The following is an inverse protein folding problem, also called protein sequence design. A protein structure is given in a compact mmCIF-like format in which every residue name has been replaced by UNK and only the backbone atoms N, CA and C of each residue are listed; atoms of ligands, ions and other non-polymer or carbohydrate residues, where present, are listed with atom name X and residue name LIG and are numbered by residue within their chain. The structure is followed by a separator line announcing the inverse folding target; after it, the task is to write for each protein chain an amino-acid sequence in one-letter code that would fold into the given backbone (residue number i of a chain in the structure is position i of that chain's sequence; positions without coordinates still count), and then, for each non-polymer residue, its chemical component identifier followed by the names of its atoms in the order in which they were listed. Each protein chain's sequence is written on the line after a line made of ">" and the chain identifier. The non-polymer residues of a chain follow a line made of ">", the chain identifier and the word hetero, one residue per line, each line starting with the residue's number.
data_IF_158026274304
#
_entry.id   IF_158026274304
#
_cell.length_a   1.000
_cell.length_b   1.000
_cell.length_c   1.000
_cell.angle_alpha   90.00
_cell.angle_beta   90.00
_cell.angle_gamma   90.00
#
_symmetry.space_group_name_H-M   'P 1'
#
loop_
_entity.id
_entity.type
_entity.pdbx_description
1 polymer ?
#
# COMPACT_ATOMS: atom_id res chain seq x y z
N UNK A 1 36.07 36.08 34.50
CA UNK A 1 34.61 36.57 35.19
C UNK A 1 34.21 35.42 35.28
N UNK A 2 32.70 35.18 36.22
CA UNK A 2 31.53 34.19 36.29
C UNK A 2 30.60 34.94 35.71
N UNK A 3 29.67 34.11 34.74
CA UNK A 3 28.44 34.80 34.32
C UNK A 3 27.70 34.89 34.95
N UNK A 4 26.69 36.00 35.03
CA UNK A 4 25.62 35.91 36.23
C UNK A 4 24.12 34.62 35.85
N UNK A 5 24.49 34.88 34.32
CA UNK A 5 23.12 33.63 33.73
C UNK A 5 23.88 31.62 34.51
N UNK A 6 24.88 31.71 33.32
CA UNK A 6 25.23 30.08 33.69
C UNK A 6 26.34 29.67 34.29
N UNK A 7 27.25 30.78 35.13
CA UNK A 7 28.24 30.57 36.14
C UNK A 7 29.63 30.29 35.10
N UNK A 8 29.73 29.83 34.35
CA UNK A 8 31.22 29.96 33.20
C UNK A 8 31.77 30.79 32.90
N UNK A 9 33.02 30.32 33.41
CA UNK A 9 34.61 31.52 33.78
C UNK A 9 34.61 31.56 31.85
N UNK A 10 34.70 33.38 32.21
CA UNK A 10 34.78 33.97 30.86
C UNK A 10 36.39 34.23 31.03
N UNK A 11 37.44 34.79 30.15
CA UNK A 11 38.00 35.24 30.13
C UNK A 11 37.94 36.93 30.35
N UNK A 12 38.76 37.75 31.22
CA UNK A 12 38.49 38.84 31.55
C UNK A 12 38.34 40.21 30.96
N UNK A 13 37.86 39.91 29.99
CA UNK A 13 38.04 40.94 28.40
C UNK A 13 37.40 40.09 27.26
N UNK A 14 35.87 39.57 28.02
CA UNK A 14 35.51 38.94 26.99
C UNK A 14 34.23 39.86 27.04
N UNK A 15 33.53 40.00 25.83
CA UNK A 15 32.51 41.31 26.16
C UNK A 15 31.32 40.28 25.98
N UNK A 16 31.29 39.09 25.91
CA UNK A 16 29.71 38.35 25.74
C UNK A 16 30.67 36.95 26.39
N UNK A 17 29.45 36.07 27.15
CA UNK A 17 29.67 34.83 27.25
C UNK A 17 29.75 33.88 26.57
N UNK A 18 31.24 33.09 25.94
CA UNK A 18 31.17 32.10 25.46
C UNK A 18 30.04 30.85 25.44
N UNK A 19 29.46 30.61 26.57
CA UNK A 19 28.64 29.51 26.35
C UNK A 19 27.03 30.45 26.51
N UNK A 20 26.64 31.43 26.68
CA UNK A 20 24.68 31.28 26.85
C UNK A 20 25.25 32.81 25.95
N UNK A 21 25.75 33.45 25.47
CA UNK A 21 26.06 35.09 24.54
C UNK A 21 25.76 35.79 25.71
N UNK A 22 25.41 35.92 26.50
CA UNK A 22 25.48 37.10 27.26
C UNK A 22 26.28 38.06 27.44
N UNK A 23 25.62 39.25 26.89
CA UNK A 23 26.42 40.09 26.93
C UNK A 23 27.64 40.63 28.33
N UNK A 24 28.80 41.09 29.09
CA UNK A 24 29.16 41.13 29.86
C UNK A 24 29.64 42.86 30.10
N UNK A 25 28.71 43.87 30.55
CA UNK A 25 28.14 45.16 30.63
C UNK A 25 29.67 45.79 30.88
N UNK A 26 30.54 45.72 31.52
CA UNK A 26 32.05 46.29 32.08
C UNK A 26 32.98 46.73 31.60
N UNK A 27 32.94 46.58 29.95
CA UNK A 27 33.93 46.48 29.73
C UNK A 27 33.80 48.03 28.24
N UNK A 28 34.49 48.83 28.19
CA UNK A 28 34.56 50.12 27.65
C UNK A 28 34.65 49.78 25.87
N UNK A 29 33.96 49.57 25.21
CA UNK A 29 34.34 49.56 23.57
C UNK A 29 35.19 49.99 23.03
N UNK A 30 36.23 48.82 23.03
CA UNK A 30 37.98 48.94 22.23
C UNK A 30 37.79 49.34 20.71
N UNK A 31 37.88 50.73 20.47
CA UNK A 31 37.67 50.98 18.84
C UNK A 31 38.63 50.19 18.02
N UNK A 32 39.00 49.00 17.90
CA UNK A 32 39.18 47.79 17.42
C UNK A 32 38.12 47.24 16.23
N UNK A 33 37.07 47.08 16.73
CA UNK A 33 36.00 46.48 16.10
C UNK A 33 35.24 47.58 14.85
N UNK A 34 35.39 48.90 15.29
CA UNK A 34 34.87 49.45 13.99
C UNK A 34 36.37 49.48 12.83
N UNK A 35 37.59 49.63 13.35
CA UNK A 35 38.46 49.42 12.51
C UNK A 35 38.60 48.13 11.33
N UNK A 36 38.69 46.98 12.09
CA UNK A 36 38.70 46.29 11.32
C UNK A 36 37.34 45.44 10.65
N UNK A 37 35.98 46.34 10.97
CA UNK A 37 34.50 46.64 9.93
C UNK A 37 35.11 47.53 9.10
N UNK A 38 35.81 48.50 9.32
CA UNK A 38 36.01 49.15 7.98
C UNK A 38 37.37 48.34 7.08
N UNK A 39 37.95 48.05 7.47
CA UNK A 39 38.86 46.90 6.44
C UNK A 39 38.66 46.10 5.82
N UNK A 40 37.34 45.49 6.65
CA UNK A 40 36.74 44.58 5.61
C UNK A 40 35.68 45.01 4.61
N UNK A 41 34.91 45.73 4.81
CA UNK A 41 34.67 46.86 3.97
C UNK A 41 35.07 47.30 2.48
N UNK A 42 36.33 47.54 3.19
CA UNK A 42 37.29 48.46 1.76
C UNK A 42 37.57 46.34 1.09
N UNK A 43 37.99 45.55 1.61
CA UNK A 43 39.06 44.56 1.24
C UNK A 43 37.28 44.25 -0.14
N UNK A 44 35.98 43.72 0.61
CA UNK A 44 35.17 43.74 -0.43
C UNK A 44 34.77 44.50 -1.60
N UNK A 45 35.20 46.17 -1.29
CA UNK A 45 35.12 46.69 -2.67
C UNK A 45 36.34 46.13 -3.82
N UNK A 46 37.33 45.87 -3.70
CA UNK A 46 38.23 45.23 -4.81
C UNK A 46 38.14 43.86 -5.04
N UNK A 47 37.79 42.89 -4.84
CA UNK A 47 37.16 41.83 -5.68
C UNK A 47 35.86 41.80 -6.03
N UNK A 48 35.68 42.81 -7.26
CA UNK A 48 34.19 42.51 -7.73
C UNK A 48 34.16 41.82 -9.14
N UNK A 49 33.83 40.51 -9.00
CA UNK A 49 34.05 39.82 -10.07
C UNK A 49 33.14 40.50 -11.33
N UNK A 50 33.33 40.27 -12.80
CA UNK A 50 32.13 40.71 -13.55
C UNK A 50 31.10 39.69 -13.94
N UNK A 51 30.10 39.73 -14.20
CA UNK A 51 28.97 39.28 -14.33
C UNK A 51 29.05 38.64 -16.07
N UNK A 52 29.07 37.07 -15.78
CA UNK A 52 29.54 36.93 -17.05
C UNK A 52 28.49 37.14 -18.16
N UNK A 53 26.98 37.37 -17.69
CA UNK A 53 25.88 37.20 -18.87
C UNK A 53 25.41 38.89 -19.00
N UNK A 54 26.03 39.97 -18.05
CA UNK A 54 25.87 41.34 -18.44
C UNK A 54 26.98 42.05 -18.43
N UNK A 55 28.29 41.91 -17.77
CA UNK A 55 29.69 42.63 -17.54
C UNK A 55 28.98 43.83 -16.35
N UNK A 56 28.41 43.73 -15.35
CA UNK A 56 28.07 44.17 -14.02
C UNK A 56 29.29 43.40 -13.26
N UNK A 57 29.35 44.80 -11.96
CA UNK A 57 30.36 44.39 -10.91
C UNK A 57 29.27 43.65 -10.06
N UNK A 58 29.23 42.45 -9.75
CA UNK A 58 28.96 41.46 -8.60
C UNK A 58 29.71 40.92 -7.55
N UNK A 59 29.65 40.76 -6.44
CA UNK A 59 30.02 40.39 -5.15
C UNK A 59 30.28 38.73 -5.44
N UNK A 60 31.97 38.28 -5.08
CA UNK A 60 31.68 36.87 -5.58
C UNK A 60 31.40 36.13 -4.78
N UNK A 61 30.27 36.54 -3.71
CA UNK A 61 29.41 35.57 -3.03
C UNK A 61 27.72 35.55 -3.43
N UNK A 62 27.49 36.62 -4.34
CA UNK A 62 26.13 36.87 -4.94
C UNK A 62 25.73 35.55 -6.07
N UNK A 63 24.58 35.03 -5.00
CA UNK A 63 23.97 33.86 -6.22
C UNK A 63 22.85 34.53 -7.10
N UNK A 64 22.54 36.11 -7.47
CA UNK A 64 21.76 36.52 -8.23
C UNK A 64 22.39 37.93 -8.48
N UNK A 65 22.96 38.14 -10.21
CA UNK A 65 22.87 39.41 -10.74
C UNK A 65 21.88 40.37 -10.40
N UNK A 66 22.63 41.57 -10.01
CA UNK A 66 21.59 42.79 -9.10
C UNK A 66 20.91 43.12 -10.68
N UNK A 67 22.12 43.27 -11.79
CA UNK A 67 21.78 43.95 -13.02
C UNK A 67 20.48 43.18 -13.86
N UNK A 68 21.02 41.58 -14.34
CA UNK A 68 20.36 41.47 -15.03
C UNK A 68 19.22 39.95 -14.38
N UNK A 69 19.30 39.90 -13.15
CA UNK A 69 19.09 38.59 -12.43
C UNK A 69 19.34 37.43 -12.63
N UNK A 70 19.87 36.61 -13.62
CA UNK A 70 20.80 35.60 -13.61
C UNK A 70 21.20 35.06 -12.58
N UNK A 71 20.99 33.90 -12.56
CA UNK A 71 22.33 32.94 -11.55
C UNK A 71 23.39 33.04 -12.12
N UNK A 72 24.01 33.37 -11.08
CA UNK A 72 25.85 33.72 -10.99
C UNK A 72 26.29 32.24 -10.57
N UNK A 73 26.15 31.67 -9.23
CA UNK A 73 26.25 30.34 -8.51
C UNK A 73 25.84 29.33 -8.82
N UNK A 74 26.23 28.30 -10.22
CA UNK A 74 25.00 27.22 -10.47
C UNK A 74 25.51 26.34 -8.68
N UNK A 75 26.84 26.04 -7.79
CA UNK A 75 27.04 25.24 -7.51
C UNK A 75 26.57 25.71 -6.32
N UNK A 76 25.67 27.06 -5.47
CA UNK A 76 25.01 26.73 -5.02
C UNK A 76 23.75 26.33 -4.79
N UNK A 77 23.42 26.65 -6.08
CA UNK A 77 21.93 25.35 -6.67
C UNK A 77 22.06 24.07 -6.29
N UNK A 78 23.66 23.59 -6.95
CA UNK A 78 23.46 22.23 -7.31
C UNK A 78 23.45 21.27 -5.17
N UNK A 79 24.40 22.40 -4.93
CA UNK A 79 24.71 21.68 -2.95
C UNK A 79 23.01 21.51 -2.75
N UNK A 80 22.08 22.95 -2.73
CA UNK A 80 21.13 22.73 -2.25
C UNK A 80 20.32 21.99 -2.61
N UNK A 81 20.13 21.51 -4.07
CA UNK A 81 19.27 20.43 -4.28
C UNK A 81 19.95 19.34 -3.65
N UNK A 82 20.60 19.00 -3.22
CA UNK A 82 21.24 17.52 -2.90
C UNK A 82 20.81 17.49 -1.37
N UNK A 83 21.14 18.68 -0.88
CA UNK A 83 20.60 18.85 0.84
C UNK A 83 19.00 18.63 0.89
N UNK A 84 18.28 19.33 -0.03
CA UNK A 84 16.89 18.78 0.06
C UNK A 84 16.70 17.52 -0.56
N UNK A 85 17.22 16.81 -1.86
CA UNK A 85 17.34 15.08 -2.07
C UNK A 85 17.63 14.49 -0.67
N UNK A 86 18.12 14.67 0.29
CA UNK A 86 18.85 13.72 1.32
C UNK A 86 17.80 13.77 2.66
N UNK A 87 17.59 15.18 2.47
CA UNK A 87 15.80 15.49 3.42
C UNK A 87 14.93 14.55 3.60
N UNK A 88 14.32 14.34 1.77
CA UNK A 88 13.25 13.61 1.54
C UNK A 88 13.22 11.81 1.39
N UNK A 89 14.27 11.39 1.31
CA UNK A 89 14.85 10.02 1.31
C UNK A 89 14.25 9.63 2.68
N UNK A 90 14.72 10.42 3.68
CA UNK A 90 14.45 10.21 5.08
C UNK A 90 13.16 10.09 5.85
N UNK A 91 12.48 11.26 4.99
CA UNK A 91 11.07 11.60 5.86
C UNK A 91 9.91 10.00 4.90
N UNK A 92 10.28 9.82 3.49
CA UNK A 92 9.97 9.17 2.78
C UNK A 92 9.91 7.64 3.83
N UNK A 93 10.79 7.05 4.56
CA UNK A 93 10.96 6.08 4.61
C UNK A 93 10.65 5.81 6.24
N UNK A 94 10.55 6.66 6.86
CA UNK A 94 9.77 6.77 8.11
C UNK A 94 8.44 6.53 7.91
N UNK A 95 7.93 7.30 7.16
CA UNK A 95 6.32 7.36 6.43
C UNK A 95 6.43 6.30 6.31
N UNK A 96 6.73 4.92 5.46
CA UNK A 96 6.52 3.67 4.85
C UNK A 96 6.56 2.49 6.25
N UNK A 97 7.15 3.07 7.30
CA UNK A 97 7.80 1.99 7.83
C UNK A 97 6.71 2.16 8.89
N UNK A 98 5.94 3.66 9.49
CA UNK A 98 4.87 3.54 10.09
C UNK A 98 3.55 3.58 9.54
N UNK A 99 3.25 3.35 7.69
CA UNK A 99 2.32 2.73 7.15
C UNK A 99 2.25 1.27 7.17
N UNK A 100 3.25 0.37 7.36
CA UNK A 100 3.10 -0.53 7.60
C UNK A 100 3.15 -1.28 8.70
N UNK A 101 3.76 -0.76 9.96
CA UNK A 101 3.07 -0.80 11.21
C UNK A 101 1.70 -0.56 11.46
N UNK A 102 1.31 0.02 11.17
CA UNK A 102 0.09 0.71 11.34
C UNK A 102 -1.29 -0.44 10.92
N UNK A 103 -0.44 -0.51 9.45
CA UNK A 103 -1.62 -1.62 8.77
C UNK A 103 -1.04 -3.28 9.46
N UNK A 104 -0.38 -3.70 10.12
CA UNK A 104 -0.01 -4.95 11.19
C UNK A 104 -1.12 -4.70 12.20
N UNK A 105 -0.94 -3.57 13.03
CA UNK A 105 -1.65 -3.47 14.21
C UNK A 105 -3.03 -3.14 13.99
N UNK A 106 -3.43 -2.87 13.21
CA UNK A 106 -5.07 -2.17 12.65
C UNK A 106 -5.90 -3.53 11.62
N UNK A 107 -5.84 -4.23 11.73
CA UNK A 107 -6.43 -5.18 10.54
C UNK A 107 -7.79 -5.25 9.85
N UNK A 108 -8.82 -4.74 10.70
CA UNK A 108 -9.65 -4.15 10.04
C UNK A 108 -10.34 -3.05 9.93
N UNK A 109 -9.77 -1.91 10.97
CA UNK A 109 -9.70 -0.31 10.97
C UNK A 109 -8.60 0.30 9.60
N UNK A 110 -7.73 -0.51 9.35
CA UNK A 110 -6.75 0.26 8.33
C UNK A 110 -7.05 -0.11 6.85
N UNK A 111 -8.16 -1.48 6.23
CA UNK A 111 -8.16 -1.16 5.54
C UNK A 111 -9.49 -0.21 5.01
N UNK A 112 -9.99 0.32 5.73
CA UNK A 112 -11.16 1.36 5.93
C UNK A 112 -10.56 2.99 5.63
N UNK A 113 -9.46 2.71 6.69
CA UNK A 113 -8.23 4.29 6.57
C UNK A 113 -7.89 4.20 5.15
N UNK A 114 -6.94 2.87 4.27
CA UNK A 114 -6.87 3.24 3.30
C UNK A 114 -7.19 3.53 2.00
N UNK A 115 -8.89 3.06 2.01
CA UNK A 115 -9.82 3.01 0.67
C UNK A 115 -10.33 5.04 1.09
N UNK A 116 -10.47 5.23 2.42
CA UNK A 116 -10.47 6.35 2.94
C UNK A 116 -9.55 7.59 1.99
N UNK A 117 -8.47 7.05 2.66
CA UNK A 117 -7.44 8.16 2.50
C UNK A 117 -6.95 8.20 1.05
N UNK A 118 -7.03 6.80 0.20
CA UNK A 118 -6.96 7.17 -1.48
C UNK A 118 -8.56 7.68 -2.17
N UNK A 119 -9.62 7.56 -1.70
CA UNK A 119 -10.82 8.53 -2.25
C UNK A 119 -10.36 9.94 -1.46
N UNK A 120 -9.55 9.93 -0.70
CA UNK A 120 -9.15 11.66 -0.47
C UNK A 120 -8.36 12.19 -1.28
N UNK A 121 -7.79 11.26 -1.52
CA UNK A 121 -6.36 11.94 -2.70
C UNK A 121 -7.24 11.77 -4.23
N UNK A 122 -7.80 10.84 -4.86
CA UNK A 122 -8.59 10.94 -5.90
C UNK A 122 -9.51 12.63 -5.63
N UNK A 123 -10.01 12.87 -4.53
CA UNK A 123 -10.68 14.24 -4.44
C UNK A 123 -10.13 15.00 -4.63
N UNK A 124 -8.98 14.91 -3.83
CA UNK A 124 -7.76 16.32 -3.55
C UNK A 124 -7.44 16.42 -5.10
N UNK A 125 -7.05 15.46 -6.30
CA UNK A 125 -7.03 15.26 -7.03
C UNK A 125 -8.19 15.93 -8.49
N UNK A 126 -9.01 16.06 -8.30
CA UNK A 126 -10.40 16.14 -8.53
C UNK A 126 -11.02 17.06 -8.78
N UNK A 127 -10.92 18.04 -8.03
CA UNK A 127 -11.13 19.66 -7.55
C UNK A 127 -9.71 20.25 -8.50
N UNK A 128 -11.04 20.57 -9.97
CA UNK A 128 -10.44 21.56 -10.61
C UNK A 128 -9.93 22.88 -9.88
N UNK A 129 -8.38 23.07 -10.22
CA UNK A 129 -8.04 24.29 -9.99
C UNK A 129 -8.31 25.00 -10.97
N UNK A 130 -9.01 26.00 -10.60
CA UNK A 130 -9.90 26.71 -11.70
C UNK A 130 -8.68 27.82 -11.80
N UNK A 131 -8.18 28.38 -13.07
CA UNK A 131 -6.90 29.07 -12.60
C UNK A 131 -7.68 30.82 -12.33
N UNK A 132 -7.17 31.92 -11.98
CA UNK A 132 -7.31 32.79 -11.28
C UNK A 132 -7.86 33.66 -12.46
N UNK A 133 -9.23 33.28 -12.74
CA UNK A 133 -10.08 34.47 -13.57
C UNK A 133 -9.08 35.68 -14.06
N UNK A 134 -8.45 35.36 -15.19
CA UNK A 134 -7.66 36.75 -15.86
C UNK A 134 -8.83 38.01 -15.98
N UNK A 135 -8.63 38.92 -15.54
CA UNK A 135 -9.24 40.21 -15.72
C UNK A 135 -9.84 40.83 -17.09
N UNK A 136 -11.09 40.19 -17.33
CA UNK A 136 -11.41 40.74 -18.62
C UNK A 136 -11.92 41.57 -19.15
N UNK A 137 -10.42 42.22 -19.66
CA UNK A 137 -10.35 43.71 -20.00
C UNK A 137 -11.62 43.62 -21.81
N UNK A 138 -12.42 44.93 -21.36
CA UNK A 138 -13.07 45.43 -22.21
C UNK A 138 -12.54 46.78 -23.13
N UNK A 139 -12.15 46.44 -24.16
CA UNK A 139 -12.54 48.21 -25.09
C UNK A 139 -10.44 48.52 -25.70
N UNK A 140 -10.45 48.08 -26.50
CA UNK A 140 -9.22 48.93 -27.51
C UNK A 140 -8.57 50.73 -26.62
N UNK A 141 -7.70 50.93 -26.68
CA UNK A 141 -7.23 52.27 -26.79
C UNK A 141 -5.53 52.19 -27.47
N UNK A 142 -5.18 52.76 -28.31
CA UNK A 142 -4.10 53.08 -28.94
C UNK A 142 -2.62 52.93 -28.37
N UNK A 143 -2.97 52.82 -26.84
CA UNK A 143 -1.74 53.14 -26.46
C UNK A 143 -0.72 51.55 -25.83
N UNK A 144 -0.92 50.24 -26.85
CA UNK A 144 -0.78 49.50 -26.23
C UNK A 144 0.64 48.93 -27.16
N UNK A 145 1.01 49.43 -28.12
CA UNK A 145 2.34 49.85 -29.06
C UNK A 145 3.30 50.07 -28.51
N UNK A 146 3.11 50.71 -27.08
CA UNK A 146 4.19 51.44 -26.47
C UNK A 146 4.55 50.48 -25.19
N UNK A 147 3.58 50.06 -25.07
CA UNK A 147 4.13 48.91 -23.58
C UNK A 147 4.09 47.37 -24.39
N UNK A 148 4.07 46.99 -25.47
CA UNK A 148 4.87 46.30 -25.97
C UNK A 148 6.13 46.26 -26.53
N UNK A 149 6.81 47.31 -26.22
CA UNK A 149 8.50 47.47 -26.57
C UNK A 149 9.04 46.85 -25.08
N UNK A 150 8.26 47.19 -23.68
CA UNK A 150 9.04 47.12 -22.33
C UNK A 150 8.52 45.54 -22.05
N UNK A 151 7.36 45.00 -22.15
CA UNK A 151 7.47 43.69 -22.08
C UNK A 151 7.64 42.61 -23.41
N UNK A 152 9.03 42.82 -23.08
CA UNK A 152 10.00 41.20 -23.85
C UNK A 152 10.43 40.68 -22.12
N UNK A 153 9.53 40.37 -22.11
CA UNK A 153 9.29 39.50 -20.65
C UNK A 153 10.29 38.02 -21.77
N UNK A 154 11.07 38.01 -21.72
CA UNK A 154 11.34 36.31 -22.18
C UNK A 154 10.72 35.47 -21.06
N UNK A 155 9.99 34.33 -21.63
CA UNK A 155 9.44 33.75 -21.37
C UNK A 155 10.64 32.58 -21.07
N UNK A 156 10.72 33.19 -19.91
CA UNK A 156 11.75 31.68 -18.95
C UNK A 156 11.09 30.30 -19.42
N UNK A 157 11.17 29.54 -20.38
CA UNK A 157 10.71 28.72 -20.06
C UNK A 157 11.37 27.39 -19.40
N UNK A 158 11.31 27.09 -17.95
CA UNK A 158 11.98 26.51 -17.22
C UNK A 158 11.90 25.55 -17.82
N UNK A 159 12.87 24.79 -18.41
CA UNK A 159 12.96 23.75 -18.73
C UNK A 159 12.37 22.77 -17.83
N UNK A 160 11.09 21.72 -18.45
CA UNK A 160 10.85 20.51 -17.42
C UNK A 160 11.67 19.47 -17.47
N UNK A 161 12.48 18.73 -16.76
CA UNK A 161 12.95 18.02 -17.07
C UNK A 161 12.16 17.03 -17.54
N UNK A 162 13.04 16.45 -18.98
CA UNK A 162 12.29 15.33 -19.86
C UNK A 162 12.58 14.45 -18.50
N UNK A 163 11.23 13.69 -18.76
CA UNK A 163 10.75 12.55 -17.38
C UNK A 163 11.06 11.43 -18.38
N UNK A 164 12.50 11.22 -18.73
CA UNK A 164 12.80 9.95 -19.82
C UNK A 164 13.08 8.66 -18.83
N UNK A 165 12.04 8.25 -19.00
CA UNK A 165 12.31 6.47 -18.46
C UNK A 165 12.62 6.25 -17.28
N UNK A 166 12.37 6.87 -16.12
CA UNK A 166 11.81 6.78 -14.64
C UNK A 166 10.71 5.48 -14.71
N UNK A 167 10.97 4.36 -14.52
CA UNK A 167 10.32 3.26 -14.24
C UNK A 167 9.44 3.72 -12.90
N UNK A 168 8.51 4.15 -13.05
CA UNK A 168 7.61 4.39 -11.38
C UNK A 168 6.91 3.26 -11.15
N UNK A 169 7.88 2.51 -10.35
CA UNK A 169 7.25 1.34 -9.71
C UNK A 169 6.37 1.25 -8.85
N UNK A 170 5.31 1.07 -9.25
CA UNK A 170 4.15 1.65 -8.15
C UNK A 170 3.96 0.94 -7.01
N UNK A 171 4.46 1.30 -6.06
CA UNK A 171 4.61 0.64 -4.89
C UNK A 171 3.39 0.20 -4.09
N UNK A 172 1.94 0.16 -4.75
CA UNK A 172 0.71 0.15 -4.68
C UNK A 172 0.16 -0.58 -5.12
N UNK A 173 0.45 -0.89 -6.86
CA UNK A 173 0.37 -2.27 -7.05
C UNK A 173 0.30 -3.68 -6.31
N UNK A 174 1.24 -4.18 -5.95
CA UNK A 174 0.85 -5.76 -5.20
C UNK A 174 -0.30 -5.94 -4.22
N UNK A 175 -0.43 -4.40 -3.47
CA UNK A 175 -1.35 -4.22 -2.07
C UNK A 175 -2.78 -4.00 -2.68
N UNK A 176 -3.27 -3.41 -4.13
CA UNK A 176 -4.35 -3.60 -4.82
C UNK A 176 -4.37 -4.77 -5.29
N UNK A 177 -3.39 -5.66 -5.40
CA UNK A 177 -3.99 -7.14 -6.35
C UNK A 177 -3.90 -7.83 -5.03
N UNK A 178 -3.23 -7.69 -3.83
CA UNK A 178 -4.17 -9.08 -2.77
C UNK A 178 -5.34 -8.30 -2.50
N UNK A 179 -6.01 -7.00 -2.41
CA UNK A 179 -6.75 -6.71 -1.69
C UNK A 179 -8.18 -7.44 -3.15
N UNK A 180 -7.93 -6.97 -4.25
CA UNK A 180 -8.43 -7.77 -5.44
C UNK A 180 -8.65 -9.21 -5.10
N UNK A 181 -7.83 -9.90 -4.84
CA UNK A 181 -7.40 -11.58 -4.90
C UNK A 181 -8.03 -11.81 -3.57
N UNK A 182 -7.92 -11.56 -2.39
CA UNK A 182 -9.36 -11.29 -1.40
C UNK A 182 -10.80 -11.16 -1.30
N UNK A 183 -11.19 -10.33 -1.72
CA UNK A 183 -12.06 -10.15 -1.76
C UNK A 183 -13.09 -11.04 -2.98
N UNK A 184 -12.48 -10.92 -4.39
CA UNK A 184 -12.59 -12.03 -5.06
C UNK A 184 -13.15 -13.41 -4.29
N UNK A 185 -12.23 -14.21 -3.83
CA UNK A 185 -12.00 -15.36 -3.27
C UNK A 185 -13.81 -14.86 -1.91
N UNK A 186 -13.94 -14.22 -1.19
CA UNK A 186 -14.97 -13.83 -0.55
C UNK A 186 -16.15 -14.05 -1.25
N UNK A 187 -16.31 -13.33 -2.38
CA UNK A 187 -17.69 -13.24 -2.40
C UNK A 187 -18.13 -14.76 -3.66
N UNK A 188 -16.47 -14.99 -4.70
CA UNK A 188 -17.13 -15.90 -4.82
C UNK A 188 -17.00 -17.26 -4.99
N UNK A 189 -16.13 -17.95 -3.97
CA UNK A 189 -16.49 -18.96 -3.09
C UNK A 189 -16.86 -19.33 -1.59
N UNK A 190 -16.56 -18.06 -0.68
CA UNK A 190 -16.76 -18.45 1.21
C UNK A 190 -18.27 -17.98 0.95
N UNK A 191 -18.67 -16.98 0.41
CA UNK A 191 -19.78 -16.28 0.48
C UNK A 191 -21.01 -17.36 0.06
N UNK A 192 -20.93 -17.92 -1.09
CA UNK A 192 -21.88 -19.46 -1.63
C UNK A 192 -21.44 -20.23 -0.15
N UNK A 193 -20.81 -21.03 0.24
CA UNK A 193 -20.46 -21.98 1.37
C UNK A 193 -21.02 -20.67 2.50
N UNK A 194 -20.74 -20.16 3.11
CA UNK A 194 -21.44 -19.03 3.86
C UNK A 194 -23.36 -19.71 4.12
N UNK A 195 -23.85 -19.21 2.82
CA UNK A 195 -25.23 -19.04 2.32
C UNK A 195 -26.08 -20.98 2.54
N UNK A 196 -24.52 -21.82 2.52
CA UNK A 196 -25.39 -23.16 2.17
C UNK A 196 -25.46 -23.24 3.64
N UNK A 197 -24.42 -22.66 4.30
CA UNK A 197 -23.94 -23.47 6.06
C UNK A 197 -25.16 -22.78 6.31
N UNK A 198 -25.51 -21.41 6.09
CA UNK A 198 -27.15 -20.86 6.97
C UNK A 198 -28.46 -21.50 5.89
N UNK A 199 -28.60 -22.21 5.16
CA UNK A 199 -29.87 -22.89 5.03
C UNK A 199 -30.42 -24.05 5.73
N UNK A 200 -29.56 -24.61 6.49
CA UNK A 200 -30.17 -25.72 6.94
C UNK A 200 -29.11 -26.01 8.53
N UNK A 201 -30.27 -26.38 8.99
CA UNK A 201 -30.18 -26.32 10.99
C UNK A 201 -29.39 -27.67 10.88
N UNK A 202 -29.21 -28.48 9.86
CA UNK A 202 -27.86 -30.26 10.31
C UNK A 202 -26.75 -29.49 9.93
N UNK A 203 -26.34 -28.24 9.62
CA UNK A 203 -24.80 -27.49 9.24
C UNK A 203 -24.69 -26.29 10.38
N UNK A 204 -25.78 -26.39 11.02
CA UNK A 204 -25.24 -26.02 12.48
C UNK A 204 -23.89 -26.44 13.35
N UNK A 205 -22.95 -26.09 13.38
CA UNK A 205 -21.62 -26.60 13.79
C UNK A 205 -20.03 -27.13 13.25
N UNK A 206 -21.07 -27.01 11.65
CA UNK A 206 -19.38 -27.25 10.78
C UNK A 206 -19.08 -26.17 10.23
N UNK A 207 -17.53 -25.82 10.23
CA UNK A 207 -16.90 -24.29 9.66
C UNK A 207 -16.54 -24.78 8.59
N UNK A 208 -16.48 -24.10 7.18
CA UNK A 208 -15.59 -24.46 6.22
C UNK A 208 -15.27 -23.51 5.80
N UNK A 209 -14.50 -23.54 4.95
CA UNK A 209 -13.37 -22.50 4.42
C UNK A 209 -13.36 -22.21 2.87
N UNK A 210 -13.63 -21.72 1.88
CA UNK A 210 -12.98 -22.03 0.44
C UNK A 210 -12.65 -21.13 0.25
N UNK A 211 -11.45 -20.90 -0.44
CA UNK A 211 -10.60 -20.77 -1.23
C UNK A 211 -9.93 -20.58 -2.86
N UNK A 212 -9.37 -20.00 -3.17
CA UNK A 212 -8.55 -20.31 -4.45
C UNK A 212 -7.40 -20.64 -3.77
N UNK A 213 -6.61 -21.36 -4.48
CA UNK A 213 -5.31 -21.95 -4.32
C UNK A 213 -3.96 -20.88 -4.10
N UNK A 214 -3.34 -20.45 -2.85
CA UNK A 214 -2.78 -19.59 -2.48
C UNK A 214 -3.91 -17.99 -2.41
N UNK A 215 -4.97 -18.09 -2.97
CA UNK A 215 -6.31 -16.90 -2.70
C UNK A 215 -5.96 -15.84 -3.88
N UNK A 216 -4.70 -16.29 -4.52
CA UNK A 216 -4.73 -15.51 -6.11
C UNK A 216 -4.80 -16.80 -7.17
N UNK A 217 -4.76 -17.50 -7.47
CA UNK A 217 -4.86 -18.26 -8.38
C UNK A 217 -5.81 -18.41 -8.81
N UNK A 218 -6.84 -18.31 -9.71
CA UNK A 218 -7.81 -18.77 -10.26
C UNK A 218 -7.79 -20.08 -10.99
N UNK A 219 -8.87 -21.16 -10.44
CA UNK A 219 -8.74 -22.89 -11.39
C UNK A 219 -8.57 -23.85 -10.46
N UNK A 220 -8.09 -23.25 -9.12
CA UNK A 220 -7.23 -24.45 -8.39
C UNK A 220 -8.55 -24.16 -6.76
N UNK A 221 -9.55 -24.60 -6.30
CA UNK A 221 -10.37 -24.81 -5.26
C UNK A 221 -10.32 -25.34 -3.90
N UNK A 222 -9.73 -24.65 -3.05
CA UNK A 222 -9.54 -25.21 -2.08
C UNK A 222 -10.91 -24.94 -1.31
N UNK A 223 -11.50 -26.83 -1.27
CA UNK A 223 -12.57 -26.72 0.18
C UNK A 223 -12.07 -27.52 1.64
N UNK A 224 -11.69 -26.45 2.15
CA UNK A 224 -11.34 -26.88 3.36
C UNK A 224 -12.35 -26.37 4.70
N UNK A 225 -12.20 -27.79 5.15
CA UNK A 225 -13.20 -27.89 6.35
C UNK A 225 -12.38 -27.94 7.65
N UNK A 226 -12.79 -26.45 8.13
CA UNK A 226 -12.40 -26.37 9.25
C UNK A 226 -12.46 -26.72 10.85
N UNK A 227 -14.18 -27.42 10.71
CA UNK A 227 -14.14 -27.59 12.63
C UNK A 227 -15.51 -28.54 12.16
N UNK A 228 -15.93 -29.39 12.63
CA UNK A 228 -17.01 -30.06 13.02
C UNK A 228 -17.02 -30.33 14.06
N UNK A 229 -18.54 -29.94 14.56
CA UNK A 229 -19.47 -30.92 15.78
C UNK A 229 -19.34 -32.28 16.50
N UNK A 230 -19.67 -32.67 17.53
CA UNK A 230 -19.93 -34.31 17.25
C UNK A 230 -21.42 -34.49 17.09
N UNK A 231 -22.11 -33.79 16.57
CA UNK A 231 -23.85 -33.65 16.02
C UNK A 231 -24.09 -34.22 14.44
N UNK A 232 -22.71 -33.64 13.68
CA UNK A 232 -22.33 -33.38 12.54
C UNK A 232 -22.76 -34.95 11.80
N UNK A 233 -23.27 -35.68 11.25
CA UNK A 233 -23.12 -36.79 10.38
C UNK A 233 -22.09 -36.80 9.21
N UNK A 234 -21.49 -37.92 8.59
CA UNK A 234 -20.99 -37.98 7.17
C UNK A 234 -21.63 -37.41 6.69
N UNK A 235 -23.52 -37.91 6.29
CA UNK A 235 -24.11 -37.07 5.19
C UNK A 235 -24.40 -35.56 5.30
N UNK A 236 -23.90 -35.17 6.60
CA UNK A 236 -24.72 -33.78 6.38
C UNK A 236 -23.12 -33.17 5.57
N UNK A 237 -21.95 -33.57 6.12
CA UNK A 237 -20.17 -33.14 5.52
C UNK A 237 -20.92 -33.05 3.89
N UNK A 238 -20.93 -34.47 3.77
CA UNK A 238 -21.16 -34.39 2.44
C UNK A 238 -22.02 -33.57 1.38
N UNK A 239 -23.53 -33.27 2.37
CA UNK A 239 -24.71 -32.44 1.83
C UNK A 239 -24.02 -31.12 1.38
N UNK A 240 -23.74 -30.76 2.24
CA UNK A 240 -22.72 -29.21 2.40
C UNK A 240 -22.00 -29.30 1.46
N UNK A 241 -20.47 -30.25 1.06
CA UNK A 241 -19.96 -30.39 -0.59
C UNK A 241 -20.82 -30.29 -1.52
N UNK A 242 -22.21 -31.30 -1.81
CA UNK A 242 -22.75 -31.65 -2.95
C UNK A 242 -23.41 -29.89 -3.35
N UNK A 243 -24.05 -29.31 -2.55
CA UNK A 243 -25.05 -28.40 -2.60
C UNK A 243 -24.01 -26.90 -2.96
N UNK A 244 -22.39 -27.07 -2.15
CA UNK A 244 -21.15 -26.48 -3.29
C UNK A 244 -21.00 -26.49 -4.37
N UNK A 245 -21.00 -27.48 -4.71
CA UNK A 245 -20.74 -28.07 -6.14
C UNK A 245 -21.90 -27.76 -7.13
N UNK A 246 -23.25 -27.99 -6.41
CA UNK A 246 -24.64 -27.25 -7.03
C UNK A 246 -24.69 -26.03 -7.39
N UNK A 247 -24.10 -25.09 -6.28
CA UNK A 247 -23.61 -23.50 -6.48
C UNK A 247 -22.62 -23.21 -7.68
N UNK A 248 -21.78 -23.96 -7.63
CA UNK A 248 -20.43 -23.56 -8.35
C UNK A 248 -20.71 -24.71 -10.22
N UNK A 249 -21.16 -25.23 -10.22
CA UNK A 249 -21.75 -26.10 -11.79
C UNK A 249 -21.35 -25.65 -13.03
N UNK A 250 -21.26 -24.24 -13.09
CA UNK A 250 -21.40 -23.78 -13.85
C UNK A 250 -20.29 -22.94 -14.36
N UNK A 251 -19.05 -22.57 -13.67
CA UNK A 251 -17.91 -22.50 -13.19
C UNK A 251 -17.09 -23.33 -13.24
N UNK A 252 -15.34 -23.04 -14.52
CA UNK A 252 -14.59 -23.87 -14.87
C UNK A 252 -13.78 -23.98 -14.45
N UNK A 253 -13.17 -24.68 -13.43
CA UNK A 253 -12.03 -25.35 -12.61
C UNK A 253 -11.34 -26.46 -13.33
N UNK A 254 -9.82 -26.30 -12.79
CA UNK A 254 -8.91 -26.83 -13.38
C UNK A 254 -9.14 -28.15 -11.94
N UNK A 255 -9.22 -27.81 -10.57
CA UNK A 255 -8.70 -28.59 -9.76
C UNK A 255 -9.91 -28.22 -8.69
N UNK A 256 -10.25 -28.85 -7.94
CA UNK A 256 -10.71 -28.75 -7.14
C UNK A 256 -10.21 -29.67 -5.49
N UNK A 257 -9.36 -28.93 -4.31
CA UNK A 257 -9.29 -29.79 -3.15
C UNK A 257 -9.62 -29.85 -2.03
N UNK A 258 -10.04 -30.94 -1.38
CA UNK A 258 -10.76 -31.05 -0.15
C UNK A 258 -9.56 -31.27 0.96
N UNK A 259 -9.85 -29.87 1.65
CA UNK A 259 -8.60 -30.08 3.02
C UNK A 259 -9.66 -30.18 4.11
N UNK A 260 -8.44 -30.48 5.12
CA UNK A 260 -9.29 -30.76 6.68
C UNK A 260 -8.03 -30.14 7.41
N UNK A 261 -8.63 -29.00 8.17
CA UNK A 261 -7.70 -27.92 8.80
C UNK A 261 -6.66 -27.65 8.29
N UNK A 262 -6.94 -27.12 6.56
CA UNK A 262 -5.70 -27.30 5.94
C UNK A 262 -5.03 -27.94 5.17
N UNK A 263 -5.00 -29.01 5.73
CA UNK A 263 -4.19 -30.58 4.93
C UNK A 263 -5.10 -31.00 4.29
N UNK A 264 -4.44 -30.82 2.69
CA UNK A 264 -5.06 -31.23 1.51
C UNK A 264 -5.18 -33.10 1.62
N UNK A 265 -5.99 -33.46 1.26
CA UNK A 265 -6.50 -34.96 1.67
C UNK A 265 -6.87 -35.59 -0.02
N UNK A 266 -7.75 -34.74 -0.36
CA UNK A 266 -8.55 -35.15 -1.87
C UNK A 266 -8.19 -34.33 -2.61
N UNK A 267 -8.09 -34.84 -4.16
CA UNK A 267 -7.80 -33.49 -5.14
C UNK A 267 -8.99 -34.48 -6.17
N UNK A 268 -9.90 -33.64 -7.03
CA UNK A 268 -10.52 -33.67 -7.86
C UNK A 268 -10.39 -33.10 -9.08
N UNK A 269 -10.20 -33.49 -10.49
CA UNK A 269 -10.63 -32.64 -11.51
C UNK A 269 -11.72 -31.74 -11.30
N UNK A 270 -11.81 -30.51 -11.89
CA UNK A 270 -12.46 -29.78 -12.27
C UNK A 270 -14.30 -30.18 -13.18
N UNK A 271 -13.84 -31.18 -14.00
CA UNK A 271 -14.75 -31.39 -14.75
C UNK A 271 -15.62 -32.01 -14.21
N UNK A 272 -15.16 -33.34 -13.19
CA UNK A 272 -15.98 -34.36 -12.27
C UNK A 272 -16.79 -33.36 -11.21
N UNK A 273 -16.22 -32.61 -10.79
CA UNK A 273 -16.80 -31.31 -9.79
C UNK A 273 -17.98 -30.66 -10.43
N UNK A 274 -17.96 -30.07 -11.48
CA UNK A 274 -18.68 -30.01 -12.08
C UNK A 274 -20.60 -30.53 -12.75
N UNK A 275 -19.92 -31.93 -12.79
CA UNK A 275 -20.56 -32.78 -13.14
C UNK A 275 -21.40 -33.56 -11.79
N UNK A 276 -20.76 -33.40 -10.96
CA UNK A 276 -21.19 -34.20 -9.62
C UNK A 276 -22.51 -32.70 -9.23
N UNK A 277 -21.90 -31.34 -9.59
CA UNK A 277 -23.11 -30.23 -8.97
C UNK A 277 -24.54 -30.40 -10.00
N UNK A 278 -24.26 -30.63 -11.43
CA UNK A 278 -25.14 -30.85 -12.34
C UNK A 278 -26.28 -32.17 -12.11
N UNK A 279 -25.43 -33.14 -11.52
CA UNK A 279 -26.48 -34.54 -11.30
C UNK A 279 -26.90 -34.53 -9.79
N UNK A 280 -26.29 -33.86 -8.81
CA UNK A 280 -27.26 -33.19 -8.10
C UNK A 280 -27.90 -32.33 -8.16
N UNK A 281 -28.25 -31.17 -8.54
CA UNK A 281 -28.54 -30.35 -9.44
C UNK A 281 -30.44 -30.85 -9.59
N UNK A 282 -30.17 -32.30 -10.43
CA UNK A 282 -30.93 -32.80 -11.18
C UNK A 282 -31.79 -34.08 -10.22
N UNK A 283 -31.10 -34.05 -9.05
CA UNK A 283 -31.57 -35.06 -7.89
C UNK A 283 -31.35 -36.27 -7.99
N UNK A 284 -30.27 -36.58 -8.73
CA UNK A 284 -29.79 -38.04 -9.05
C UNK A 284 -28.85 -38.21 -7.88
N UNK A 285 -29.23 -38.46 -6.70
CA UNK A 285 -28.69 -38.58 -5.50
C UNK A 285 -27.92 -40.21 -5.54
N UNK A 286 -28.25 -41.00 -6.75
CA UNK A 286 -27.29 -42.25 -6.85
C UNK A 286 -25.77 -41.78 -6.97
N UNK A 287 -25.47 -41.13 -8.51
CA UNK A 287 -24.42 -40.42 -8.68
C UNK A 287 -23.76 -40.03 -7.44
N UNK A 288 -23.91 -38.61 -6.70
CA UNK A 288 -23.96 -37.76 -5.70
C UNK A 288 -23.58 -38.63 -4.69
N UNK A 289 -24.38 -39.59 -4.31
CA UNK A 289 -23.85 -40.11 -2.83
C UNK A 289 -23.16 -41.22 -3.50
N UNK A 290 -23.12 -42.11 -4.07
CA UNK A 290 -21.96 -43.12 -4.23
C UNK A 290 -21.70 -43.45 -5.25
N UNK A 291 -21.72 -42.62 -6.74
CA UNK A 291 -20.50 -43.41 -7.44
C UNK A 291 -19.42 -42.09 -7.05
N UNK A 292 -19.44 -40.67 -6.73
CA UNK A 292 -18.71 -39.84 -6.36
C UNK A 292 -17.15 -40.39 -5.58
N UNK A 293 -17.89 -40.93 -4.40
CA UNK A 293 -16.73 -41.51 -3.76
C UNK A 293 -15.41 -42.39 -4.20
N UNK A 294 -16.57 -43.00 -5.59
CA UNK A 294 -15.70 -44.20 -5.88
C UNK A 294 -14.12 -43.25 -7.01
N UNK A 295 -14.70 -41.82 -7.51
CA UNK A 295 -13.80 -41.26 -8.47
C UNK A 295 -12.24 -40.96 -7.24
N UNK A 296 -11.87 -41.28 -5.95
CA UNK A 296 -10.96 -41.45 -5.12
C UNK A 296 -10.61 -42.52 -5.05
N UNK A 297 -10.97 -43.77 -4.91
CA UNK A 297 -10.86 -44.89 -4.84
C UNK A 297 -10.84 -46.18 -5.75
N UNK A 298 -10.10 -45.87 -7.19
CA UNK A 298 -10.50 -46.97 -7.73
C UNK A 298 -10.10 -48.47 -7.73
N UNK A 299 -9.34 -48.51 -6.49
CA UNK A 299 -8.86 -50.08 -6.08
C UNK A 299 -9.90 -51.03 -5.25
N UNK A 300 -10.71 -50.20 -4.97
CA UNK A 300 -11.42 -51.47 -3.76
C UNK A 300 -12.73 -51.59 -4.30
N UNK A 301 -12.87 -52.19 -5.14
CA UNK A 301 -13.88 -53.06 -5.74
C UNK A 301 -15.11 -53.99 -5.58
N UNK A 302 -15.03 -54.07 -4.35
CA UNK A 302 -15.37 -55.03 -3.82
C UNK A 302 -16.47 -54.69 -2.56
N UNK A 303 -16.33 -53.62 -1.76
CA UNK A 303 -16.81 -52.86 -0.41
C UNK A 303 -18.33 -52.10 -1.32
N UNK A 304 -19.37 -52.58 -0.10
CA UNK A 304 -21.28 -51.90 -0.50
C UNK A 304 -20.80 -50.35 -0.99
N UNK A 305 -21.31 -49.60 -1.59
CA UNK A 305 -22.13 -48.54 -2.14
C UNK A 305 -21.66 -47.96 -0.81
N UNK A 306 -22.33 -47.87 0.26
CA UNK A 306 -22.01 -47.45 1.79
C UNK A 306 -21.10 -47.20 2.56
N UNK A 307 -20.41 -48.09 2.16
CA UNK A 307 -19.02 -48.27 3.11
C UNK A 307 -17.57 -47.91 2.47
N UNK A 308 -18.19 -47.29 1.12
CA UNK A 308 -17.22 -46.26 0.07
C UNK A 308 -17.61 -44.87 0.54
N UNK A 309 -18.76 -44.65 0.29
CA UNK A 309 -18.80 -43.11 1.60
C UNK A 309 -18.38 -43.21 3.11
N UNK A 310 -18.92 -44.18 3.56
CA UNK A 310 -18.10 -44.11 4.99
C UNK A 310 -16.67 -44.06 5.30
N UNK A 311 -15.67 -45.14 4.41
CA UNK A 311 -14.54 -44.67 4.15
C UNK A 311 -13.73 -42.66 3.18
N UNK A 312 -14.50 -42.85 2.36
CA UNK A 312 -14.04 -41.58 2.05
C UNK A 312 -14.23 -40.53 3.30
N UNK A 313 -15.18 -40.43 3.98
CA UNK A 313 -15.43 -39.48 4.84
C UNK A 313 -14.47 -39.89 6.35
N UNK A 314 -14.34 -41.16 6.51
CA UNK A 314 -12.88 -41.81 6.89
C UNK A 314 -11.63 -41.27 7.01
N UNK A 315 -11.34 -41.15 5.55
CA UNK A 315 -10.04 -40.47 5.38
C UNK A 315 -9.62 -39.32 5.11
N UNK A 316 -10.91 -38.80 4.87
CA UNK A 316 -11.44 -36.94 4.35
C UNK A 316 -10.91 -36.36 6.13
N UNK A 317 -11.50 -36.47 7.18
CA UNK A 317 -11.17 -36.19 8.36
C UNK A 317 -11.46 -37.08 10.00
N UNK A 318 -11.66 -38.04 9.27
CA UNK A 318 -11.68 -39.49 10.34
C UNK A 318 -10.70 -39.79 11.41
N UNK A 319 -9.28 -39.35 10.75
CA UNK A 319 -8.29 -39.34 11.73
C UNK A 319 -8.21 -38.22 12.84
N UNK A 320 -9.23 -37.27 13.07
CA UNK A 320 -9.09 -36.25 14.35
C UNK A 320 -9.55 -37.17 15.75
N UNK A 321 -9.69 -36.65 16.58
CA UNK A 321 -10.19 -37.93 17.67
C UNK A 321 -11.21 -37.05 18.22
N UNK A 322 -11.74 -36.07 17.75
CA UNK A 322 -12.32 -34.92 18.00
C UNK A 322 -14.01 -35.91 16.64
N UNK A 323 -13.48 -36.60 16.04
CA UNK A 323 -14.65 -37.13 15.00
C UNK A 323 -14.79 -38.46 15.00
N UNK A 324 -13.53 -39.14 16.12
CA UNK A 324 -13.98 -40.54 16.66
C UNK A 324 -15.30 -41.13 17.42
N UNK A 325 -16.00 -39.76 18.02
CA UNK A 325 -17.70 -40.18 17.91
C UNK A 325 -18.48 -40.22 17.08
N UNK A 326 -18.14 -39.47 15.79
CA UNK A 326 -18.97 -40.03 14.47
C UNK A 326 -18.94 -41.26 13.99
N UNK A 327 -17.75 -42.06 14.36
CA UNK A 327 -17.13 -43.17 14.13
C UNK A 327 -18.36 -44.13 15.22
N UNK A 328 -18.58 -43.47 16.47
CA UNK A 328 -19.07 -44.28 17.07
C UNK A 328 -21.23 -44.48 16.90
N UNK A 329 -21.38 -43.30 16.32
CA UNK A 329 -22.59 -42.90 15.74
C UNK A 329 -23.44 -43.78 14.35
N UNK A 330 -22.16 -44.57 14.15
CA UNK A 330 -22.99 -45.29 12.89
C UNK A 330 -22.47 -46.83 13.02
N UNK A 331 -22.59 -47.00 14.31
CA UNK A 331 -22.86 -48.51 14.75
C UNK A 331 -24.07 -48.93 15.28
#
# INVERSE_FOLDING_TARGET
>A
MRCPECNALNETDASACGTCGLLLLNVLPKRRAEDLAVQRRRASDHDSAECQFCGGAISPKAVRCRHCSEVVDEEFYRQRAQRLRSRVNYASWVLYLFGLGALLLFRPVGVLSIAAGLLLSIAYYAIPVEPPASPRNKKRTRLGALIRRQLKLERVSIPLPALRNKKLVFVGTPLIAALIGYSANLFLLQEPVNDILKQSDAFRGMKVSAHYEYYVVPGVVEYNLQTLTFRQTPIDVHKAFLEFAKKLKEKRYKRVDLSYKGNRKFSIDGASFAQLGREYAKENFKFALYDFPRLFQPTVSTSSNRDALLEFHRRWYGDDPLTKTVENGLR
#
